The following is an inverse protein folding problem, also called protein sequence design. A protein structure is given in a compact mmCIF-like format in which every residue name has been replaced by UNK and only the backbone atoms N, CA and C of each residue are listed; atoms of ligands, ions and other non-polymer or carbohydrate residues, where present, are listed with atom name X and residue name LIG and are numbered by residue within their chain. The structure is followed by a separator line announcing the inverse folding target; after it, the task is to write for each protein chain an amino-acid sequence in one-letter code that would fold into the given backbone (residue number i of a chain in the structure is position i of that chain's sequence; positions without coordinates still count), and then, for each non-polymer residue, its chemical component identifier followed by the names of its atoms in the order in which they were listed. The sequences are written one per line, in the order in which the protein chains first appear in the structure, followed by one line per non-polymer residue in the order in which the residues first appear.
data_IF_662215052303
#
_entry.id   IF_662215052303
#
_cell.length_a   1.000
_cell.length_b   1.000
_cell.length_c   1.000
_cell.angle_alpha   90.00
_cell.angle_beta   90.00
_cell.angle_gamma   90.00
#
_symmetry.space_group_name_H-M   'P 1'
#
loop_
_entity.id
_entity.type
_entity.pdbx_description
1 polymer ?
#
# COMPACT_ATOMS: atom_id res chain seq x y z
N UNK A 1 -27.39 -5.22 19.45
CA UNK A 1 -27.04 -4.07 18.17
C UNK A 1 -25.43 -4.76 17.90
N UNK A 2 -25.61 -4.80 16.29
CA UNK A 2 -24.54 -4.91 15.53
C UNK A 2 -23.98 -3.15 15.17
N UNK A 3 -22.44 -3.08 15.60
CA UNK A 3 -21.47 -1.68 15.50
C UNK A 3 -20.82 -2.26 13.91
N UNK A 4 -20.99 -1.42 12.78
CA UNK A 4 -20.16 -1.58 12.11
C UNK A 4 -19.31 -0.20 11.90
N UNK A 5 -17.96 -0.04 11.82
CA UNK A 5 -17.09 0.91 11.62
C UNK A 5 -16.93 0.68 10.50
N UNK A 6 -17.02 2.11 9.57
CA UNK A 6 -16.15 2.17 8.14
C UNK A 6 -15.26 3.01 8.22
N UNK A 7 -13.88 2.37 7.35
CA UNK A 7 -12.91 3.24 7.19
C UNK A 7 -12.69 3.42 6.08
N UNK A 8 -12.48 4.59 5.40
CA UNK A 8 -12.37 5.12 4.00
C UNK A 8 -10.43 4.57 4.06
N UNK A 9 -10.13 3.92 2.88
CA UNK A 9 -8.63 4.09 3.00
C UNK A 9 -8.33 5.19 1.04
N UNK A 10 -7.46 5.91 1.62
CA UNK A 10 -7.16 6.77 0.26
C UNK A 10 -6.35 6.36 -0.87
N UNK A 11 -5.76 5.30 -0.36
CA UNK A 11 -5.36 4.67 -2.11
C UNK A 11 -5.87 4.01 -2.93
N UNK A 12 -7.46 4.13 -2.79
CA UNK A 12 -8.54 3.88 -3.40
C UNK A 12 -8.76 4.77 -4.72
N UNK A 13 -9.23 5.79 -3.40
CA UNK A 13 -9.38 6.60 -4.38
C UNK A 13 -8.15 7.26 -5.33
N UNK A 14 -6.58 7.04 -4.69
CA UNK A 14 -5.26 7.17 -6.07
C UNK A 14 -5.81 6.05 -6.98
N UNK A 15 -5.71 5.13 -6.95
CA UNK A 15 -6.52 4.26 -7.96
C UNK A 15 -7.97 4.39 -9.09
N UNK A 16 -8.54 5.05 -8.63
CA UNK A 16 -9.56 5.38 -9.28
C UNK A 16 -9.37 6.34 -10.16
N UNK A 17 -8.56 7.37 -9.64
CA UNK A 17 -7.99 8.68 -10.09
C UNK A 17 -6.97 7.97 -11.30
N UNK A 18 -6.20 7.41 -10.90
CA UNK A 18 -5.41 6.89 -12.24
C UNK A 18 -5.99 6.23 -13.46
N UNK A 19 -6.75 5.40 -12.66
CA UNK A 19 -7.47 5.03 -13.73
C UNK A 19 -8.44 5.74 -14.56
N UNK A 20 -8.83 6.98 -14.33
CA UNK A 20 -9.70 7.69 -15.16
C UNK A 20 -8.22 8.33 -15.52
N UNK A 21 -7.03 8.68 -15.44
CA UNK A 21 -6.20 9.54 -16.01
C UNK A 21 -5.33 8.61 -17.17
N UNK A 22 -5.40 7.17 -17.33
CA UNK A 22 -5.40 5.83 -17.99
C UNK A 22 -6.33 6.54 -19.24
N UNK A 23 -7.51 6.34 -18.64
CA UNK A 23 -8.48 6.26 -19.47
C UNK A 23 -8.64 7.82 -20.54
N UNK A 24 -8.48 8.37 -20.11
CA UNK A 24 -8.27 9.74 -20.21
C UNK A 24 -7.10 9.88 -21.32
N UNK A 25 -6.02 9.01 -21.42
CA UNK A 25 -5.10 8.63 -22.38
C UNK A 25 -5.09 8.22 -23.31
N UNK A 26 -6.94 7.67 -23.22
CA UNK A 26 -7.18 6.79 -24.28
C UNK A 26 -6.44 5.50 -23.99
N UNK A 27 -6.15 4.33 -22.68
CA UNK A 27 -6.29 3.08 -22.43
C UNK A 27 -7.61 2.67 -21.61
N UNK A 28 -7.94 1.38 -21.78
CA UNK A 28 -8.63 1.02 -20.68
C UNK A 28 -8.01 -0.69 -20.57
N UNK A 29 -8.36 -0.33 -18.78
CA UNK A 29 -7.66 -1.09 -17.98
C UNK A 29 -8.76 -1.17 -17.33
N UNK A 30 -8.82 -3.26 -16.68
CA UNK A 30 -9.35 -3.87 -15.70
C UNK A 30 -8.63 -4.22 -14.25
N UNK A 31 -8.67 -3.02 -13.88
CA UNK A 31 -7.68 -3.28 -12.61
C UNK A 31 -7.96 -4.71 -11.34
N UNK A 32 -9.38 -4.95 -11.49
CA UNK A 32 -10.11 -6.21 -10.70
C UNK A 32 -9.12 -7.46 -11.47
N UNK A 33 -8.86 -7.28 -12.56
CA UNK A 33 -8.57 -8.89 -13.84
C UNK A 33 -7.16 -8.27 -13.83
N UNK A 34 -6.26 -7.76 -13.30
CA UNK A 34 -4.84 -7.94 -13.85
C UNK A 34 -4.20 -9.19 -13.20
N UNK A 35 -3.37 -9.39 -14.03
CA UNK A 35 -2.51 -10.96 -13.63
C UNK A 35 -1.41 -11.13 -12.00
N UNK A 36 -1.77 -11.50 -11.90
CA UNK A 36 -0.82 -11.74 -10.33
C UNK A 36 0.91 -12.39 -10.57
N UNK A 37 1.24 -12.91 -11.91
CA UNK A 37 2.39 -13.56 -12.35
C UNK A 37 3.41 -12.21 -13.27
N UNK A 38 3.21 -11.18 -12.60
CA UNK A 38 3.61 -10.10 -13.68
C UNK A 38 5.20 -9.84 -13.40
N UNK A 39 6.31 -10.58 -13.54
CA UNK A 39 7.40 -10.26 -13.16
C UNK A 39 8.29 -8.89 -13.27
N UNK A 40 6.97 -8.05 -14.04
CA UNK A 40 7.97 -6.57 -13.61
C UNK A 40 7.45 -5.85 -12.79
N UNK A 41 6.23 -6.20 -12.12
CA UNK A 41 5.64 -5.67 -10.64
C UNK A 41 6.32 -6.11 -9.38
N UNK A 42 7.23 -7.98 -9.66
CA UNK A 42 8.01 -8.29 -8.90
C UNK A 42 8.96 -7.53 -8.82
N UNK A 43 9.72 -7.26 -9.61
CA UNK A 43 11.04 -6.86 -9.89
C UNK A 43 11.25 -5.07 -9.08
N UNK A 44 9.61 -4.07 -9.24
CA UNK A 44 9.27 -3.52 -8.55
C UNK A 44 9.86 -3.25 -6.82
N UNK A 45 8.79 -4.51 -6.45
CA UNK A 45 9.23 -4.78 -4.99
C UNK A 45 10.64 -5.30 -4.77
N UNK A 46 11.21 -6.11 -5.37
CA UNK A 46 12.77 -6.50 -5.07
C UNK A 46 13.85 -5.51 -5.11
N UNK A 47 13.56 -4.23 -6.02
CA UNK A 47 14.50 -3.11 -5.73
C UNK A 47 13.55 -1.91 -4.73
N UNK A 48 12.61 -2.48 -4.00
CA UNK A 48 12.25 -1.42 -3.43
C UNK A 48 11.75 -0.13 -3.45
N UNK A 49 11.28 -0.05 -5.15
CA UNK A 49 10.97 1.35 -5.43
C UNK A 49 9.44 1.33 -5.32
N UNK A 50 9.15 1.09 -3.70
CA UNK A 50 7.71 1.33 -3.78
C UNK A 50 7.13 2.89 -2.83
N UNK A 51 7.70 3.64 -3.06
CA UNK A 51 7.00 5.11 -2.69
C UNK A 51 6.18 4.84 -3.77
N UNK A 52 4.64 5.57 -2.85
CA UNK A 52 3.68 4.96 -3.50
C UNK A 52 2.75 4.41 -3.07
N UNK A 53 3.49 3.11 -3.20
CA UNK A 53 2.61 1.43 -2.89
C UNK A 53 2.15 1.31 -1.80
N UNK A 54 1.05 0.98 -1.60
CA UNK A 54 -0.05 0.76 -0.36
C UNK A 54 0.56 -0.27 0.48
N UNK A 55 0.87 0.04 1.90
CA UNK A 55 1.53 -0.74 3.03
C UNK A 55 3.42 -1.11 2.52
N UNK A 56 3.73 -0.23 1.22
CA UNK A 56 4.84 -1.21 1.54
C UNK A 56 5.99 -0.01 1.39
N UNK A 57 5.97 0.94 1.37
CA UNK A 57 6.75 2.56 1.32
C UNK A 57 7.53 2.72 2.23
N UNK A 58 7.56 2.49 3.26
CA UNK A 58 8.15 2.40 4.27
C UNK A 58 9.79 2.27 4.21
N UNK A 59 10.76 2.71 4.69
CA UNK A 59 12.10 2.97 4.60
C UNK A 59 12.35 1.04 5.28
N UNK A 60 11.87 0.97 6.23
CA UNK A 60 12.11 -0.68 6.83
C UNK A 60 11.51 -1.55 6.14
N UNK A 61 10.32 -1.35 5.10
CA UNK A 61 9.56 -2.76 4.73
C UNK A 61 10.39 -2.49 3.33
N UNK A 62 11.03 -1.75 2.88
CA UNK A 62 11.71 -1.60 0.85
C UNK A 62 12.78 -1.99 1.56
N UNK A 63 13.49 -1.69 2.89
CA UNK A 63 15.10 -3.01 2.86
C UNK A 63 14.74 -4.70 3.29
N UNK A 64 13.73 -4.74 3.57
CA UNK A 64 13.15 -6.46 3.88
C UNK A 64 12.68 -6.93 2.51
N UNK A 65 11.87 -5.87 1.70
CA UNK A 65 11.29 -6.38 0.28
C UNK A 65 12.88 -7.04 -0.07
N UNK A 66 13.75 -5.75 -0.39
CA UNK A 66 15.12 -6.13 -1.39
C UNK A 66 15.42 -7.63 -0.85
N UNK A 67 15.76 -8.18 0.27
CA UNK A 67 16.22 -8.97 1.08
C UNK A 67 14.74 -10.30 0.61
N UNK A 68 13.89 -10.02 0.77
CA UNK A 68 12.59 -11.14 0.58
C UNK A 68 13.14 -11.37 -1.18
N UNK A 69 13.17 -10.55 -1.78
CA UNK A 69 13.19 -10.47 -3.04
C UNK A 69 11.53 -11.10 -3.68
N UNK A 70 9.86 -10.76 -3.14
CA UNK A 70 8.99 -11.50 -3.53
C UNK A 70 9.09 -11.89 -5.28
N UNK A 71 8.08 -13.04 -5.76
CA UNK A 71 7.70 -13.77 -6.66
C UNK A 71 6.65 -14.28 -6.40
N UNK A 72 5.97 -13.38 -5.97
CA UNK A 72 4.37 -14.03 -5.66
C UNK A 72 3.67 -13.68 -4.25
N UNK A 73 2.43 -13.14 -5.16
CA UNK A 73 1.32 -12.72 -4.06
C UNK A 73 1.36 -12.99 -2.75
N UNK A 74 1.36 -14.53 -2.29
CA UNK A 74 1.65 -15.06 -1.16
C UNK A 74 2.86 -14.55 -0.07
N UNK A 75 3.89 -14.03 -0.81
CA UNK A 75 4.92 -13.03 -0.26
C UNK A 75 4.34 -12.14 0.30
N UNK A 76 3.77 -11.52 -0.59
CA UNK A 76 3.30 -9.71 -0.25
C UNK A 76 2.35 -9.94 1.02
N UNK A 77 1.59 -11.20 0.65
CA UNK A 77 0.85 -11.50 1.86
C UNK A 77 1.20 -11.53 3.31
N UNK A 78 2.16 -12.64 3.56
CA UNK A 78 2.62 -12.89 4.23
C UNK A 78 3.29 -11.67 5.52
N UNK A 79 3.99 -10.67 4.31
CA UNK A 79 5.20 -9.28 4.29
C UNK A 79 4.09 -8.69 5.18
N UNK A 80 2.60 -8.52 5.47
CA UNK A 80 1.59 -7.65 5.92
C UNK A 80 1.21 -8.04 6.80
N UNK A 81 1.75 -9.42 6.79
CA UNK A 81 1.11 -10.13 8.36
C UNK A 81 2.16 -9.98 9.29
N UNK A 82 3.69 -10.09 8.77
CA UNK A 82 5.04 -10.25 9.75
C UNK A 82 5.40 -8.76 10.15
N UNK A 83 5.13 -7.71 9.07
CA UNK A 83 5.60 -6.70 9.47
C UNK A 83 5.04 -5.42 10.48
N UNK A 84 5.05 -5.78 11.63
CA UNK A 84 4.36 -5.77 12.98
C UNK A 84 5.28 -5.77 14.62
N UNK A 85 5.38 -4.90 14.98
CA UNK A 85 6.32 -4.95 16.53
C UNK A 85 5.82 -6.23 16.82
N UNK A 86 6.56 -7.65 17.21
CA UNK A 86 6.65 -8.69 17.93
C UNK A 86 6.77 -10.15 16.34
N UNK A 87 5.75 -10.01 15.09
CA UNK A 87 6.35 -10.87 14.24
C UNK A 87 7.21 -10.65 13.49
N UNK A 88 7.96 -9.31 13.29
CA UNK A 88 8.66 -9.18 12.76
C UNK A 88 10.38 -9.59 12.74
N UNK A 89 10.34 -10.48 14.53
CA UNK A 89 11.24 -11.19 14.58
C UNK A 89 11.73 -12.12 13.82
N UNK A 90 10.38 -12.81 13.27
CA UNK A 90 10.59 -14.17 11.80
C UNK A 90 10.75 -13.75 10.92
N UNK A 91 11.03 -12.49 10.27
CA UNK A 91 11.41 -11.80 8.83
C UNK A 91 12.49 -12.62 8.12
N UNK A 92 13.81 -12.64 8.86
CA UNK A 92 14.77 -12.92 8.86
C UNK A 92 14.57 -14.40 8.59
N UNK A 93 14.13 -15.12 9.48
CA UNK A 93 13.85 -16.58 8.62
C UNK A 93 13.06 -17.29 8.01
N UNK A 94 12.10 -15.99 7.79
CA UNK A 94 11.13 -16.48 6.78
C UNK A 94 12.09 -16.08 5.24
N UNK A 95 12.82 -15.19 5.10
CA UNK A 95 13.48 -14.98 3.91
C UNK A 95 14.14 -16.15 4.08
N UNK A 96 15.38 -16.52 4.72
CA UNK A 96 16.21 -17.84 4.59
C UNK A 96 15.72 -18.55 4.17
N UNK A 97 14.52 -19.49 5.28
CA UNK A 97 13.63 -20.40 4.42
C UNK A 97 13.08 -20.54 2.74
N UNK A 98 13.13 -19.23 2.52
CA UNK A 98 12.38 -18.93 1.24
C UNK A 98 13.24 -19.25 0.45
N UNK A 99 14.78 -18.72 0.18
CA UNK A 99 15.84 -18.76 -0.34
C UNK A 99 16.67 -20.05 0.00
N UNK A 100 16.10 -20.76 0.43
CA UNK A 100 16.78 -22.46 0.29
C UNK A 100 18.35 -21.98 1.65
N UNK A 101 18.44 -21.01 2.11
CA UNK A 101 19.51 -20.59 3.28
C UNK A 101 19.34 -21.45 4.36
N UNK A 102 17.50 -21.64 4.94
CA UNK A 102 17.63 -22.22 6.49
C UNK A 102 16.52 -23.40 5.61
N UNK A 103 17.25 -24.57 6.28
CA UNK A 103 15.89 -25.86 6.16
C UNK A 103 14.68 -25.53 6.93
N UNK A 104 13.54 -26.34 6.21
CA UNK A 104 12.17 -26.19 6.74
C UNK A 104 11.79 -27.30 7.46
N UNK A 105 11.56 -27.25 9.16
CA UNK A 105 11.17 -28.24 9.66
C UNK A 105 10.48 -28.19 10.51
N UNK A 106 9.33 -29.28 10.17
CA UNK A 106 8.10 -29.19 10.54
C UNK A 106 8.11 -30.31 11.95
N UNK A 107 7.25 -30.28 13.26
CA UNK A 107 7.36 -30.84 14.15
C UNK A 107 6.54 -32.53 14.05
N UNK A 108 5.67 -31.89 12.83
CA UNK A 108 5.03 -33.43 12.39
C UNK A 108 4.61 -33.08 10.76
N UNK A 109 4.67 -34.13 10.10
CA UNK A 109 4.07 -34.36 8.82
C UNK A 109 3.44 -33.29 8.15
N UNK A 110 1.99 -33.69 8.97
CA UNK A 110 0.54 -33.34 8.86
C UNK A 110 0.92 -31.18 9.14
N UNK A 111 1.74 -30.92 9.22
CA UNK A 111 1.89 -29.08 9.31
C UNK A 111 2.40 -28.79 7.96
N UNK A 112 3.02 -29.72 7.44
CA UNK A 112 3.29 -29.36 6.12
C UNK A 112 2.42 -28.58 5.14
N UNK A 113 1.24 -29.00 5.01
CA UNK A 113 0.41 -28.85 3.71
C UNK A 113 -0.25 -27.08 4.17
N UNK A 114 0.00 -27.04 5.67
CA UNK A 114 -0.85 -25.77 6.59
C UNK A 114 0.38 -25.07 6.52
N UNK A 115 2.01 -25.29 6.66
CA UNK A 115 2.75 -23.97 6.50
C UNK A 115 3.54 -24.05 5.19
N UNK A 116 3.41 -24.61 4.36
CA UNK A 116 3.97 -24.62 3.14
C UNK A 116 4.56 -23.26 2.44
N UNK A 117 3.15 -22.71 2.30
CA UNK A 117 2.78 -21.25 1.95
C UNK A 117 3.93 -20.11 2.87
N UNK A 118 4.02 -20.29 3.89
CA UNK A 118 4.65 -19.43 5.11
C UNK A 118 5.92 -19.99 5.09
N UNK A 119 6.62 -21.18 4.28
CA UNK A 119 8.06 -21.59 4.64
C UNK A 119 8.25 -22.62 6.36
N UNK A 120 7.17 -22.85 6.68
CA UNK A 120 7.41 -23.40 7.61
C UNK A 120 7.01 -22.64 9.12
N UNK A 121 6.19 -21.35 9.27
CA UNK A 121 6.27 -20.85 10.21
C UNK A 121 4.63 -20.21 10.16
N UNK A 122 4.24 -20.35 11.43
CA UNK A 122 2.87 -19.91 11.90
C UNK A 122 2.92 -18.39 11.81
N UNK A 123 2.02 -17.76 10.56
CA UNK A 123 2.08 -16.26 11.06
C UNK A 123 0.14 -16.10 10.72
N UNK A 124 -0.42 -17.11 10.53
CA UNK A 124 -1.95 -16.73 10.36
C UNK A 124 -2.77 -17.28 11.16
N UNK A 125 -3.95 -16.50 11.35
CA UNK A 125 -4.64 -17.18 13.00
C UNK A 125 -5.79 -18.21 12.29
N UNK A 126 -5.75 -18.54 10.89
CA UNK A 126 -6.35 -19.47 10.09
C UNK A 126 -5.41 -20.84 10.24
N UNK A 127 -3.89 -20.52 9.80
CA UNK A 127 -3.05 -22.10 10.34
C UNK A 127 -3.09 -22.44 12.14
N UNK A 128 -3.07 -21.37 12.92
CA UNK A 128 -3.79 -22.34 14.08
C UNK A 128 -4.52 -23.07 14.16
N UNK A 129 -5.66 -22.50 13.68
CA UNK A 129 -7.25 -23.45 13.97
C UNK A 129 -7.26 -24.56 12.95
N UNK A 130 -6.03 -24.13 11.41
CA UNK A 130 -6.01 -25.97 11.01
C UNK A 130 -5.16 -26.34 11.54
N UNK A 131 -4.10 -26.24 12.37
CA UNK A 131 -2.91 -27.00 13.03
C UNK A 131 -4.07 -27.59 13.94
N UNK A 132 -5.08 -27.05 15.11
CA UNK A 132 -5.82 -27.52 15.71
C UNK A 132 -6.63 -28.37 15.02
N UNK A 133 -7.70 -28.07 14.15
CA UNK A 133 -7.77 -29.25 13.20
C UNK A 133 -7.49 -30.27 13.08
N UNK A 134 -6.48 -30.41 12.33
CA UNK A 134 -6.09 -31.63 11.55
C UNK A 134 -4.68 -32.43 12.20
N UNK A 135 -4.22 -31.43 13.13
CA UNK A 135 -3.57 -32.59 14.60
C UNK A 135 -4.04 -32.89 15.25
N UNK A 136 -5.31 -32.43 15.97
CA UNK A 136 -5.64 -32.71 17.39
C UNK A 136 -7.19 -33.14 17.18
N UNK A 137 -8.00 -32.64 16.04
CA UNK A 137 -9.48 -33.06 15.59
C UNK A 137 -10.27 -32.33 16.45
N UNK A 138 -9.60 -31.17 16.99
CA UNK A 138 -10.67 -30.27 17.27
C UNK A 138 -11.79 -29.71 15.81
N UNK A 139 -12.94 -29.41 16.55
CA UNK A 139 -13.72 -28.37 15.46
C UNK A 139 -13.47 -27.03 15.56
N UNK A 140 -14.11 -26.78 14.36
CA UNK A 140 -13.57 -24.93 13.53
C UNK A 140 -13.82 -23.98 14.78
N UNK A 141 -15.35 -24.81 15.54
CA UNK A 141 -15.69 -23.84 16.85
C UNK A 141 -14.87 -23.96 17.58
N UNK A 142 -14.35 -25.09 18.54
CA UNK A 142 -13.21 -25.35 19.27
C UNK A 142 -12.13 -24.31 19.13
N UNK A 143 -11.28 -24.97 17.75
CA UNK A 143 -10.17 -24.37 17.47
C UNK A 143 -10.41 -22.57 17.44
N UNK A 144 -11.48 -21.86 16.87
CA UNK A 144 -11.60 -20.19 17.44
C UNK A 144 -11.49 -20.21 18.77
N UNK A 145 -12.11 -21.25 19.60
CA UNK A 145 -12.13 -20.81 21.17
C UNK A 145 -10.80 -21.28 21.50
N UNK A 146 -10.02 -21.59 21.08
CA UNK A 146 -8.71 -22.48 21.43
C UNK A 146 -7.58 -20.81 20.84
N UNK A 147 -8.05 -20.36 19.94
CA UNK A 147 -7.28 -18.74 19.50
C UNK A 147 -7.54 -18.09 20.09
N UNK A 148 -9.03 -18.08 20.68
CA UNK A 148 -9.39 -16.77 21.45
C UNK A 148 -8.69 -16.74 22.69
N UNK A 149 -8.55 -17.86 23.33
CA UNK A 149 -8.21 -18.11 24.56
C UNK A 149 -6.45 -17.82 24.71
N UNK A 150 -5.78 -18.05 23.57
CA UNK A 150 -4.64 -17.56 23.82
C UNK A 150 -4.49 -16.18 23.48
N UNK A 151 -4.95 -15.36 22.58
CA UNK A 151 -5.20 -13.96 22.03
C UNK A 151 -5.48 -13.23 23.35
N UNK A 152 -6.38 -13.55 24.26
CA UNK A 152 -6.79 -13.17 25.33
C UNK A 152 -5.96 -13.68 27.04
N UNK A 153 -5.00 -14.61 26.80
CA UNK A 153 -4.18 -15.70 27.89
C UNK A 153 -4.77 -15.59 28.69
N UNK A 154 -6.18 -16.51 28.67
CA UNK A 154 -7.16 -17.07 29.47
C UNK A 154 -6.39 -18.10 30.15
N UNK A 155 -5.20 -18.19 30.83
CA UNK A 155 -4.55 -19.42 31.79
C UNK A 155 -5.70 -20.51 31.67
N UNK A 156 -6.36 -20.58 32.64
CA UNK A 156 -7.53 -21.79 32.64
C UNK A 156 -7.80 -22.75 31.90
N UNK A 157 -8.75 -21.67 30.57
CA UNK A 157 -9.02 -21.90 29.75
C UNK A 157 -7.62 -22.63 28.58
N UNK A 158 -6.96 -22.15 28.46
CA UNK A 158 -5.63 -22.81 27.91
C UNK A 158 -4.94 -24.23 28.30
N UNK A 159 -5.01 -24.14 29.51
CA UNK A 159 -4.52 -25.61 30.53
C UNK A 159 -5.28 -26.68 30.18
N UNK A 160 -6.41 -26.42 30.01
CA UNK A 160 -7.55 -27.52 29.74
C UNK A 160 -7.73 -27.72 28.25
N UNK A 161 -7.53 -26.64 27.19
CA UNK A 161 -7.34 -26.92 26.04
C UNK A 161 -6.20 -27.68 25.13
N UNK A 162 -4.93 -27.44 26.30
CA UNK A 162 -3.60 -27.78 25.86
C UNK A 162 -3.83 -29.47 26.31
N UNK A 163 -4.53 -30.00 27.19
CA UNK A 163 -4.45 -31.45 27.84
C UNK A 163 -5.51 -31.84 26.52
N UNK A 164 -6.71 -31.31 26.38
CA UNK A 164 -7.92 -31.87 25.25
C UNK A 164 -6.76 -31.91 23.94
N UNK A 165 -5.77 -30.92 23.34
CA UNK A 165 -4.93 -31.14 22.52
C UNK A 165 -3.97 -32.30 22.16
N UNK A 166 -3.59 -32.39 23.58
CA UNK A 166 -2.30 -33.98 23.40
C UNK A 166 -2.60 -34.85 23.05
N UNK A 167 -4.30 -34.93 24.03
CA UNK A 167 -5.46 -36.44 23.67
C UNK A 167 -5.64 -36.27 22.35
N UNK A 168 -6.44 -35.32 21.81
CA UNK A 168 -6.70 -35.25 20.58
C UNK A 168 -5.55 -35.74 19.26
N UNK A 169 -4.52 -35.14 19.06
CA UNK A 169 -3.28 -35.35 18.71
C UNK A 169 -2.54 -36.98 18.89
N UNK A 170 -2.89 -37.66 19.88
CA UNK A 170 -2.58 -38.57 20.20
C UNK A 170 -3.46 -39.67 19.62
N UNK A 171 -5.00 -39.53 19.36
CA UNK A 171 -6.39 -40.73 19.00
C UNK A 171 -5.94 -40.04 17.43
N UNK A 172 -6.25 -38.77 17.02
CA UNK A 172 -6.22 -39.08 15.68
C UNK A 172 -5.14 -39.37 14.56
N UNK A 173 -3.89 -38.80 15.47
CA UNK A 173 -2.80 -39.24 14.12
C UNK A 173 -1.64 -39.84 14.76
N UNK A 174 -1.79 -40.29 15.99
CA UNK A 174 -1.00 -41.15 17.11
C UNK A 174 0.26 -40.43 17.26
N UNK A 175 0.23 -39.39 17.79
CA UNK A 175 1.09 -38.31 17.87
C UNK A 175 1.81 -38.28 19.08
N UNK A 176 2.78 -38.39 18.98
CA UNK A 176 3.58 -38.78 20.47
C UNK A 176 3.29 -37.61 21.17
N UNK A 177 2.97 -38.01 22.82
CA UNK A 177 2.59 -36.36 24.27
C UNK A 177 3.23 -35.54 23.88
N UNK A 178 4.52 -35.73 23.75
CA UNK A 178 5.62 -34.67 23.91
C UNK A 178 6.02 -33.49 22.53
N UNK A 179 5.99 -34.46 21.58
CA UNK A 179 5.69 -33.98 19.94
C UNK A 179 4.47 -32.94 20.09
N UNK A 180 3.85 -33.53 20.62
CA UNK A 180 1.89 -32.73 20.35
C UNK A 180 1.79 -31.47 21.58
N UNK A 181 2.53 -31.71 22.05
CA UNK A 181 3.04 -30.84 23.43
C UNK A 181 3.84 -29.41 22.88
N UNK A 182 4.82 -29.62 22.38
CA UNK A 182 5.75 -29.13 21.57
C UNK A 182 5.11 -28.17 20.19
N UNK A 183 4.42 -28.84 19.90
CA UNK A 183 3.11 -28.12 18.31
C UNK A 183 2.38 -26.96 18.95
N UNK A 184 1.70 -27.81 20.63
CA UNK A 184 0.50 -26.90 21.28
C UNK A 184 1.30 -25.33 22.04
N UNK A 185 2.57 -25.62 22.60
CA UNK A 185 3.69 -24.46 22.58
C UNK A 185 4.33 -23.67 21.60
N UNK A 186 4.49 -24.25 20.28
CA UNK A 186 4.50 -23.24 19.08
C UNK A 186 3.15 -22.35 18.72
N UNK A 187 1.76 -23.41 19.04
CA UNK A 187 0.49 -22.35 18.28
C UNK A 187 0.81 -21.32 19.96
N UNK A 188 0.58 -21.70 21.13
CA UNK A 188 0.87 -20.52 21.70
C UNK A 188 1.71 -19.25 21.85
N UNK A 189 3.03 -19.46 21.40
CA UNK A 189 3.59 -18.42 21.11
C UNK A 189 3.11 -17.27 19.71
N UNK A 190 2.87 -18.43 18.87
CA UNK A 190 2.17 -17.99 17.88
C UNK A 190 0.66 -16.82 18.34
N UNK A 191 0.16 -17.85 18.93
CA UNK A 191 -1.39 -17.14 18.41
C UNK A 191 -1.63 -15.75 19.11
N UNK A 192 -0.53 -15.14 19.89
CA UNK A 192 -0.31 -13.93 20.23
C UNK A 192 -0.37 -12.69 19.40
N UNK A 193 0.09 -13.24 18.24
CA UNK A 193 0.68 -12.51 17.17
C UNK A 193 -0.28 -13.03 15.86
N UNK A 194 -0.73 -13.85 16.02
CA UNK A 194 -1.23 -14.45 14.48
C UNK A 194 -2.40 -13.30 13.68
N UNK A 195 -1.72 -13.12 12.48
CA UNK A 195 -2.51 -12.07 11.56
C UNK A 195 -4.03 -13.00 11.30
N UNK A 196 -5.04 -11.89 10.54
CA UNK A 196 -6.13 -12.37 9.89
C UNK A 196 -5.32 -12.38 8.29
N UNK A 197 -5.95 -13.90 8.18
CA UNK A 197 -5.14 -14.39 6.86
C UNK A 197 -5.82 -13.45 5.01
N UNK A 198 -7.45 -13.32 5.82
CA UNK A 198 -8.42 -12.59 4.45
C UNK A 198 -7.94 -10.98 4.75
N UNK A 199 -8.13 -10.97 5.85
CA UNK A 199 -7.41 -9.15 6.02
C UNK A 199 -6.19 -8.97 5.07
N UNK A 200 -4.77 -9.37 5.70
CA UNK A 200 -3.67 -9.60 5.14
C UNK A 200 -3.78 -9.88 3.41
N UNK A 201 -4.87 -10.94 3.19
CA UNK A 201 -4.77 -10.84 1.58
C UNK A 201 -5.08 -9.62 1.06
N UNK A 202 -6.59 -8.75 0.96
CA UNK A 202 -6.91 -7.74 0.70
C UNK A 202 -6.15 -6.55 0.56
N UNK A 203 -5.63 -6.42 1.91
CA UNK A 203 -4.08 -5.30 1.65
C UNK A 203 -2.92 -5.58 0.87
N UNK A 204 -2.55 -6.65 0.67
CA UNK A 204 -1.75 -7.24 -0.18
C UNK A 204 -2.17 -7.19 -1.93
N UNK A 205 -3.71 -7.50 -2.17
CA UNK A 205 -4.19 -7.32 -3.43
C UNK A 205 -3.65 -5.98 -3.58
N UNK A 206 -4.84 -4.79 -2.77
CA UNK A 206 -4.65 -3.17 -3.04
C UNK A 206 -2.79 -2.71 -2.81
N UNK A 207 -1.98 -3.83 -2.71
CA UNK A 207 -0.86 -3.15 -2.33
C UNK A 207 -0.30 -3.43 -4.18
N UNK A 208 -0.68 -4.49 -4.66
CA UNK A 208 -0.54 -5.31 -5.81
C UNK A 208 -0.84 -4.78 -6.70
N UNK A 209 -2.08 -3.72 -7.07
CA UNK A 209 -2.91 -2.76 -7.63
C UNK A 209 -2.35 -1.51 -7.88
N UNK A 210 -1.72 -1.11 -6.41
CA UNK A 210 -0.82 -0.08 -6.94
C UNK A 210 0.57 0.09 -7.45
N UNK A 211 0.86 -0.89 -6.94
CA UNK A 211 2.74 -1.88 -7.85
C UNK A 211 2.56 -1.57 -9.23
N UNK A 212 1.00 -2.29 -10.07
CA UNK A 212 0.80 -2.71 -10.99
C UNK A 212 0.87 -1.56 -11.86
N UNK A 213 -0.25 -0.23 -11.23
CA UNK A 213 -0.48 1.05 -11.96
C UNK A 213 1.09 1.60 -12.06
N UNK A 214 1.90 1.45 -10.86
CA UNK A 214 2.82 2.21 -10.62
C UNK A 214 4.42 1.64 -11.67
N UNK A 215 4.18 0.37 -12.12
CA UNK A 215 4.90 -0.45 -13.08
C UNK A 215 4.53 -0.02 -14.74
N UNK A 216 3.23 0.18 -14.96
CA UNK A 216 2.66 0.00 -16.26
C UNK A 216 2.23 1.27 -16.59
N UNK A 217 1.47 2.21 -16.03
CA UNK A 217 1.43 3.78 -16.16
C UNK A 217 1.75 4.79 -15.06
N UNK A 218 3.09 4.78 -14.69
CA UNK A 218 3.82 5.46 -13.78
C UNK A 218 3.56 6.96 -13.67
N UNK A 219 3.23 7.71 -14.98
CA UNK A 219 3.37 9.15 -14.96
C UNK A 219 1.52 8.91 -14.20
N UNK A 220 0.75 8.23 -14.89
CA UNK A 220 -0.89 8.60 -14.45
C UNK A 220 -1.06 8.59 -13.07
N UNK A 221 -0.12 7.40 -12.51
CA UNK A 221 -0.43 6.69 -11.13
C UNK A 221 0.38 7.94 -10.45
N UNK A 222 1.60 8.10 -10.11
CA UNK A 222 2.13 9.43 -10.14
C UNK A 222 1.65 11.13 -9.58
N UNK A 223 0.87 10.86 -11.01
CA UNK A 223 0.17 12.68 -10.73
C UNK A 223 -1.34 12.03 -9.98
N UNK A 224 -1.79 10.82 -9.74
CA UNK A 224 -3.00 10.34 -8.98
C UNK A 224 -2.28 10.43 -7.54
N UNK A 225 -1.17 10.41 -7.00
CA UNK A 225 -0.42 10.13 -5.57
C UNK A 225 -0.23 11.63 -5.35
N UNK A 226 0.12 12.05 -6.39
CA UNK A 226 0.86 14.05 -5.84
C UNK A 226 -0.82 14.49 -5.88
N UNK A 227 -1.74 14.18 -6.57
CA UNK A 227 -2.94 14.78 -6.70
C UNK A 227 -3.91 14.59 -4.89
N UNK A 228 -3.45 13.56 -4.69
CA UNK A 228 -4.32 13.00 -3.29
C UNK A 228 -3.36 13.53 -2.63
N UNK A 229 -1.88 13.80 -2.23
CA UNK A 229 -1.44 14.53 -1.58
C UNK A 229 -0.94 16.26 -1.77
N UNK A 230 -1.80 16.90 -2.17
CA UNK A 230 -1.99 18.71 -2.87
C UNK A 230 -1.38 18.84 -1.28
N UNK A 231 -2.38 18.70 0.26
CA UNK A 231 -2.06 19.66 0.82
C UNK A 231 -1.05 19.35 1.77
N UNK A 232 0.03 18.22 1.61
CA UNK A 232 0.78 17.92 2.62
C UNK A 232 2.41 17.97 1.64
N UNK A 233 3.11 18.97 1.74
CA UNK A 233 3.99 19.72 0.88
C UNK A 233 5.29 18.91 0.94
N UNK A 234 5.34 18.21 2.34
CA UNK A 234 6.84 17.47 2.72
C UNK A 234 6.34 15.73 1.80
N UNK A 235 5.47 15.60 1.73
CA UNK A 235 4.72 14.03 0.75
C UNK A 235 4.87 14.53 -0.81
N UNK A 236 4.45 16.09 -1.33
CA UNK A 236 4.78 16.29 -2.44
C UNK A 236 6.19 16.11 -3.01
N UNK A 237 6.77 16.82 -2.16
CA UNK A 237 8.12 17.00 -2.31
C UNK A 237 8.63 15.17 -2.69
N UNK A 238 8.51 14.37 -1.52
CA UNK A 238 9.28 13.07 -1.93
C UNK A 238 8.47 12.26 -2.45
N UNK A 239 7.53 12.64 -3.39
CA UNK A 239 6.56 12.00 -4.57
C UNK A 239 7.47 12.95 -5.85
N UNK A 240 7.77 13.50 -5.85
CA UNK A 240 8.65 14.22 -6.91
C UNK A 240 10.04 13.91 -7.17
N UNK A 241 10.69 13.47 -5.53
CA UNK A 241 11.52 13.22 -5.53
C UNK A 241 11.55 11.51 -6.24
N UNK A 242 11.21 10.82 -6.51
CA UNK A 242 10.90 9.43 -6.90
C UNK A 242 10.03 9.67 -8.01
N UNK A 243 9.78 10.61 -8.86
CA UNK A 243 9.16 10.81 -10.48
C UNK A 243 11.02 10.83 -11.05
N UNK A 244 11.47 11.73 -10.17
CA UNK A 244 13.03 12.30 -10.86
C UNK A 244 13.70 10.65 -10.83
N UNK A 245 13.74 9.77 -9.67
CA UNK A 245 14.48 8.26 -9.69
C UNK A 245 13.65 7.48 -11.02
N UNK A 246 12.55 7.57 -11.34
CA UNK A 246 11.44 6.88 -12.58
C UNK A 246 11.81 7.29 -13.56
N UNK A 247 12.26 8.89 -13.65
CA UNK A 247 12.84 9.55 -15.22
C UNK A 247 11.51 9.85 -15.40
N UNK A 248 10.96 10.39 -14.37
CA UNK A 248 9.05 11.38 -14.82
C UNK A 248 9.55 12.80 -14.20
N UNK A 249 9.96 13.85 -15.54
CA UNK A 249 9.86 14.73 -15.06
C UNK A 249 8.43 15.55 -14.77
N UNK A 250 8.49 16.60 -13.80
CA UNK A 250 7.21 17.12 -13.34
C UNK A 250 7.56 18.83 -13.39
N UNK A 251 7.22 19.06 -13.98
CA UNK A 251 6.85 20.58 -14.79
C UNK A 251 7.00 21.39 -13.88
N UNK A 252 7.32 22.77 -13.65
CA UNK A 252 7.20 23.63 -12.65
C UNK A 252 5.25 24.07 -12.97
N UNK A 253 4.98 25.25 -11.92
CA UNK A 253 3.52 25.29 -12.28
C UNK A 253 3.32 26.33 -13.64
N UNK A 254 2.41 26.70 -13.95
CA UNK A 254 2.51 27.76 -14.95
C UNK A 254 0.78 27.70 -15.07
N UNK A 255 0.33 29.26 -14.83
CA UNK A 255 -1.03 29.68 -15.05
C UNK A 255 -1.51 29.11 -16.78
N UNK A 256 -0.70 29.40 -17.39
CA UNK A 256 -0.68 28.97 -18.77
C UNK A 256 -1.15 27.23 -19.17
N UNK A 257 -0.87 26.45 -18.59
CA UNK A 257 -0.70 25.49 -18.83
C UNK A 257 -0.91 24.35 -18.29
N UNK A 258 -0.89 24.51 -16.76
CA UNK A 258 -1.36 23.87 -15.46
C UNK A 258 -2.40 23.55 -15.07
N UNK A 259 -3.17 22.62 -14.63
CA UNK A 259 -4.87 22.50 -14.13
C UNK A 259 -4.76 22.20 -12.66
N UNK A 260 -5.45 22.09 -12.20
CA UNK A 260 -6.04 22.11 -11.28
C UNK A 260 -5.22 20.72 -10.20
N UNK A 261 -5.31 19.73 -10.52
CA UNK A 261 -4.89 18.80 -10.55
C UNK A 261 -3.64 18.41 -10.93
N UNK A 262 -2.41 17.30 -10.33
CA UNK A 262 -1.64 17.08 -11.41
C UNK A 262 -2.04 16.10 -12.35
N UNK A 263 -1.33 16.23 -13.80
CA UNK A 263 -2.11 15.29 -15.05
C UNK A 263 -0.51 15.11 -15.45
N UNK A 264 -0.47 13.61 -16.15
CA UNK A 264 0.17 13.31 -16.96
C UNK A 264 0.14 14.02 -18.40
N UNK A 265 1.33 14.46 -18.75
CA UNK A 265 1.41 15.23 -20.19
C UNK A 265 1.62 13.98 -20.91
N UNK A 266 2.58 13.41 -21.47
CA UNK A 266 3.17 12.20 -21.38
C UNK A 266 3.77 11.06 -20.76
N UNK A 267 4.37 9.59 -20.91
CA UNK A 267 4.36 8.65 -20.45
C UNK A 267 5.77 9.24 -19.65
N UNK A 268 6.26 10.39 -19.89
CA UNK A 268 7.55 10.58 -18.86
C UNK A 268 7.38 11.96 -18.52
N UNK A 269 6.58 12.50 -18.97
CA UNK A 269 6.26 14.31 -18.00
C UNK A 269 4.88 14.48 -17.14
N UNK A 270 4.87 15.05 -16.06
CA UNK A 270 3.99 15.56 -15.48
C UNK A 270 3.51 16.98 -14.95
N UNK A 271 2.74 18.03 -15.81
CA UNK A 271 2.20 18.92 -15.31
C UNK A 271 1.93 19.41 -13.79
N UNK A 272 2.46 20.00 -13.38
CA UNK A 272 2.04 20.68 -12.16
C UNK A 272 0.24 20.53 -11.50
N UNK A 273 0.07 20.21 -10.71
CA UNK A 273 -1.02 20.89 -10.29
C UNK A 273 -1.18 22.37 -9.35
N UNK A 274 -2.15 23.00 -9.45
CA UNK A 274 -1.77 24.13 -9.29
C UNK A 274 -2.45 24.68 -7.94
N UNK A 275 -3.32 23.73 -7.36
CA UNK A 275 -3.89 23.54 -6.07
C UNK A 275 -3.32 23.10 -4.94
N UNK A 276 -2.23 22.36 -5.53
CA UNK A 276 -0.70 22.54 -4.72
C UNK A 276 0.36 23.71 -3.95
N UNK A 277 -0.50 24.86 -4.55
CA UNK A 277 0.35 26.17 -4.53
C UNK A 277 -0.66 26.55 -3.21
N UNK A 278 0.13 26.84 -2.24
CA UNK A 278 -0.60 27.31 -0.69
C UNK A 278 -1.42 28.62 -0.96
N UNK A 279 -2.30 29.13 -0.15
CA UNK A 279 -3.11 29.98 -0.38
C UNK A 279 -3.88 30.03 -1.84
N UNK A 280 -4.07 28.66 -2.65
CA UNK A 280 -4.51 29.13 -4.14
C UNK A 280 -6.04 28.48 -4.17
N UNK A 281 -7.05 28.65 -3.62
CA UNK A 281 -7.79 27.92 -3.53
C UNK A 281 -8.89 27.38 -4.98
N UNK A 282 -8.98 26.08 -4.86
CA UNK A 282 -9.82 25.82 -5.92
C UNK A 282 -10.92 26.87 -7.00
N UNK A 283 -11.77 27.10 -6.37
CA UNK A 283 -12.60 28.44 -6.65
C UNK A 283 -11.88 29.67 -7.55
N UNK A 284 -10.52 30.16 -7.31
CA UNK A 284 -9.75 31.00 -7.64
C UNK A 284 -9.03 30.11 -8.97
N UNK A 285 -8.87 28.54 -9.42
CA UNK A 285 -8.45 27.88 -10.23
C UNK A 285 -9.02 27.57 -11.34
N UNK A 286 -10.31 27.48 -10.76
CA UNK A 286 -11.49 27.16 -11.17
C UNK A 286 -11.78 28.43 -12.62
N UNK A 287 -11.62 29.69 -11.90
CA UNK A 287 -11.87 30.79 -12.81
C UNK A 287 -10.60 31.38 -13.37
N UNK A 288 -9.61 31.27 -13.33
CA UNK A 288 -8.32 31.13 -13.89
C UNK A 288 -8.35 30.19 -15.17
N UNK A 289 -8.86 28.87 -15.36
CA UNK A 289 -8.52 27.49 -15.89
C UNK A 289 -9.93 28.01 -16.98
N UNK A 290 -10.97 28.83 -16.49
CA UNK A 290 -12.06 29.33 -17.79
C UNK A 290 -11.88 30.30 -18.32
N UNK A 291 -11.56 31.40 -17.49
CA UNK A 291 -10.57 32.58 -18.23
C UNK A 291 -9.72 31.92 -19.68
N UNK A 292 -8.92 30.92 -19.15
CA UNK A 292 -8.05 30.74 -20.28
C UNK A 292 -8.12 30.16 -21.27
N UNK A 293 -9.75 29.22 -21.53
CA UNK A 293 -9.91 28.39 -22.28
C UNK A 293 -10.28 29.44 -23.52
N UNK A 294 -11.47 30.66 -22.74
CA UNK A 294 -11.39 31.63 -24.04
C UNK A 294 -10.55 32.48 -24.45
N UNK A 295 -9.22 32.56 -23.97
CA UNK A 295 -8.08 33.12 -24.30
C UNK A 295 -7.05 32.71 -25.44
N UNK A 296 -7.13 31.12 -24.92
CA UNK A 296 -5.86 30.82 -25.26
C UNK A 296 -4.43 30.78 -24.25
N UNK A 297 -4.32 32.04 -23.91
CA UNK A 297 -2.96 32.12 -23.44
C UNK A 297 -2.94 33.74 -22.32
N UNK A 298 -2.47 33.70 -21.41
CA UNK A 298 -2.10 35.18 -21.06
C UNK A 298 -1.09 35.33 -20.73
N UNK A 299 -0.57 36.60 -21.75
CA UNK A 299 0.43 37.70 -21.98
C UNK A 299 1.49 38.18 -21.09
N UNK A 300 0.72 39.13 -20.24
CA UNK A 300 1.34 39.91 -19.44
C UNK A 300 0.24 39.45 -18.14
N UNK A 301 1.01 39.93 -17.05
CA UNK A 301 0.64 40.36 -15.35
C UNK A 301 -0.96 40.99 -15.79
N UNK A 302 -0.70 42.04 -16.71
CA UNK A 302 -1.68 43.15 -16.97
C UNK A 302 -3.20 42.47 -17.69
N UNK A 303 -2.51 41.33 -18.77
CA UNK A 303 -4.00 40.40 -19.23
C UNK A 303 -4.35 39.96 -18.31
N UNK A 304 -3.51 38.93 -17.63
CA UNK A 304 -3.80 38.27 -16.41
C UNK A 304 -5.15 38.62 -15.61
N UNK A 305 -5.08 40.13 -14.69
CA UNK A 305 -5.20 40.88 -14.36
C UNK A 305 -7.22 41.02 -14.52
N UNK A 306 -6.61 41.68 -15.92
CA UNK A 306 -7.93 42.07 -16.73
C UNK A 306 -9.04 40.96 -16.96
N UNK A 307 -8.91 40.25 -16.94
CA UNK A 307 -9.29 38.51 -17.43
C UNK A 307 -9.86 37.52 -16.14
N UNK A 308 -9.61 37.88 -14.99
CA UNK A 308 -9.51 36.83 -14.32
C UNK A 308 -10.75 37.97 -13.22
N UNK A 309 -11.86 37.50 -12.17
CA UNK A 309 -12.13 38.48 -10.94
C UNK A 309 -11.78 38.22 -10.15
N UNK A 310 -10.85 39.80 -9.58
CA UNK A 310 -10.26 40.38 -8.56
C UNK A 310 -10.86 39.77 -7.36
N UNK A 311 -11.91 39.64 -7.59
CA UNK A 311 -13.06 39.02 -5.88
C UNK A 311 -12.46 37.81 -5.80
N UNK A 312 -12.00 36.82 -6.51
CA UNK A 312 -11.80 35.52 -6.16
C UNK A 312 -10.23 35.59 -5.74
N UNK A 313 -9.51 35.79 -7.40
CA UNK A 313 -8.32 35.89 -7.50
C UNK A 313 -7.55 37.22 -7.13
N UNK A 314 -7.63 37.07 -5.84
CA UNK A 314 -7.30 38.32 -4.52
C UNK A 314 -5.22 38.31 -4.90
N UNK A 315 -5.12 39.45 -4.43
CA UNK A 315 -3.99 40.19 -3.57
C UNK A 315 -3.13 38.70 -3.55
N UNK A 316 -3.46 38.11 -2.28
CA UNK A 316 -2.45 36.84 -1.74
C UNK A 316 -3.18 35.59 -2.62
N UNK A 317 -3.59 34.61 -3.37
CA UNK A 317 -4.12 34.62 -4.52
C UNK A 317 -2.64 34.86 -5.99
N UNK A 318 -2.40 35.88 -6.01
CA UNK A 318 -1.68 36.73 -6.98
C UNK A 318 -0.36 36.24 -6.07
N UNK A 319 0.25 36.81 -5.54
CA UNK A 319 1.25 36.69 -4.93
C UNK A 319 2.04 35.13 -4.77
N UNK A 320 1.32 34.57 -4.57
CA UNK A 320 1.39 32.92 -4.11
C UNK A 320 1.68 32.24 -5.67
N UNK A 321 1.08 33.10 -6.24
CA UNK A 321 1.10 32.58 -7.83
C UNK A 321 2.61 32.90 -8.67
N UNK A 322 2.31 34.17 -8.07
CA UNK A 322 4.15 34.23 -7.75
C UNK A 322 5.09 34.00 -7.81
N UNK A 323 5.32 34.02 -6.47
CA UNK A 323 5.83 33.86 -5.72
C UNK A 323 6.28 32.03 -6.11
N UNK A 324 5.39 30.93 -6.13
CA UNK A 324 5.45 29.63 -6.71
C UNK A 324 6.57 29.86 -7.78
N UNK A 325 6.57 30.51 -8.73
CA UNK A 325 6.69 31.00 -10.32
C UNK A 325 6.15 30.38 -11.22
N UNK A 326 4.72 30.38 -10.88
CA UNK A 326 3.20 30.11 -12.01
C UNK A 326 2.97 30.90 -12.98
N UNK A 327 3.92 32.21 -12.83
CA UNK A 327 3.56 33.20 -13.48
C UNK A 327 4.78 33.43 -14.43
N UNK A 328 5.83 32.65 -14.47
CA UNK A 328 7.20 33.09 -14.73
C UNK A 328 7.19 32.81 -16.56
N UNK A 329 5.73 32.28 -16.96
CA UNK A 329 5.55 32.11 -18.72
C UNK A 329 5.36 33.34 -19.00
N UNK A 330 4.79 34.29 -18.01
CA UNK A 330 4.23 35.76 -18.70
C UNK A 330 5.33 36.86 -18.79
N UNK A 331 5.00 37.96 -19.50
CA UNK A 331 5.99 39.09 -19.98
C UNK A 331 6.60 39.60 -18.37
N UNK A 332 7.71 39.90 -18.32
CA UNK A 332 8.46 40.48 -16.69
C UNK A 332 9.17 39.28 -16.16
N UNK A 333 9.48 39.77 -14.84
CA UNK A 333 9.75 38.92 -14.01
C UNK A 333 9.27 39.05 -12.38
N UNK A 334 9.36 38.18 -11.48
CA UNK A 334 8.96 37.95 -10.54
C UNK A 334 9.11 39.22 -9.37
N UNK A 335 10.41 40.24 -9.88
CA UNK A 335 10.50 41.22 -8.81
C UNK A 335 9.50 42.65 -9.25
N UNK A 336 9.02 42.45 -10.32
CA UNK A 336 8.19 43.56 -10.97
C UNK A 336 7.13 43.40 -10.81
#
# INVERSE_FOLDING_TARGET
LLKLDFLGLRNLTVIDNAIKLIKDGGNDIDIENIPFDDQSVYKLFTKGLTIGVFQFESSGMREFLKKLKPTAIEDLIAMNALYRPGPMNNIDDFIKRKHGKKEIQYLHPSMENILEETYGIIVYQEQVMQIANEIAGFSLAEADIMRRAMGKKIKKLMDELKVKFIDGAQKKNNIQPETAKQIYELIEKFAEYGFNKSHSTAYAYVAYQTAWLKTHYPAEFMSANLTSEMSNIDRVVILINECRKMKIDVNPPDVNVSSIDFRPVDNNTISFGLNAIKNVGTKALEQIIESRQDKKKYKSIFDFTANVALKTVNKKVLESLIMSGAMDSLEGNRAQ
#
